data_IF_863182933690
#
_entry.id   IF_863182933690
#
_cell.length_a   1.000
_cell.length_b   1.000
_cell.length_c   1.000
_cell.angle_alpha   90.00
_cell.angle_beta   90.00
_cell.angle_gamma   90.00
#
_symmetry.space_group_name_H-M   'P 1'
#
loop_
_entity.id
_entity.type
_entity.pdbx_description
1 polymer ?
#
# COMPACT_ATOMS: atom_id res chain seq x y z
N UNK A 1 -1.94 -1.11 -33.31
CA UNK A 1 -0.59 -2.20 -32.82
C UNK A 1 0.07 -1.22 -31.95
N UNK A 2 -0.33 -2.04 -29.79
CA UNK A 2 0.26 -1.08 -28.89
C UNK A 2 1.45 -2.00 -28.50
N UNK A 3 2.35 -1.13 -27.99
CA UNK A 3 3.63 -1.24 -27.67
C UNK A 3 3.98 -0.93 -25.90
N UNK A 4 4.21 -1.38 -25.36
CA UNK A 4 4.01 -1.14 -23.68
C UNK A 4 5.60 -1.42 -23.05
N UNK A 5 6.18 -0.41 -22.89
CA UNK A 5 7.35 0.09 -22.44
C UNK A 5 7.54 -0.09 -20.63
N UNK A 6 8.52 -0.36 -20.29
CA UNK A 6 8.57 -0.60 -18.83
C UNK A 6 10.00 0.29 -18.32
N UNK A 7 10.03 1.51 -18.06
CA UNK A 7 10.73 1.91 -17.18
C UNK A 7 11.58 2.56 -16.08
N UNK A 8 12.54 1.67 -15.54
CA UNK A 8 12.83 2.13 -14.36
C UNK A 8 13.46 3.41 -14.02
N UNK A 9 12.82 4.27 -13.40
CA UNK A 9 12.81 5.15 -12.83
C UNK A 9 14.32 5.79 -11.70
N UNK A 10 15.27 4.97 -11.85
CA UNK A 10 16.43 4.93 -10.64
C UNK A 10 17.29 6.09 -11.37
N UNK A 11 17.17 5.86 -12.96
CA UNK A 11 17.98 6.58 -13.28
C UNK A 11 18.13 8.05 -13.84
N UNK A 12 18.62 9.03 -13.70
CA UNK A 12 18.34 10.40 -14.15
C UNK A 12 17.80 10.74 -15.78
N UNK A 13 18.32 9.78 -16.75
CA UNK A 13 17.55 9.60 -17.78
C UNK A 13 16.58 9.12 -18.12
N UNK A 14 16.19 8.24 -17.66
CA UNK A 14 14.64 7.40 -17.28
C UNK A 14 13.40 8.67 -16.79
N UNK A 15 14.49 9.35 -16.37
CA UNK A 15 13.11 10.66 -15.69
C UNK A 15 12.83 11.82 -16.82
N UNK A 16 14.03 12.07 -17.43
CA UNK A 16 14.01 12.70 -18.53
C UNK A 16 13.15 12.15 -19.88
N UNK A 17 13.54 10.94 -19.96
CA UNK A 17 12.84 9.91 -20.99
C UNK A 17 11.11 10.39 -20.75
N UNK A 18 10.62 10.28 -19.74
CA UNK A 18 9.62 10.30 -19.12
C UNK A 18 9.17 11.37 -19.36
N UNK A 19 9.58 12.66 -18.97
CA UNK A 19 9.06 14.13 -19.55
C UNK A 19 9.01 14.76 -20.47
N UNK A 20 10.08 13.72 -21.52
CA UNK A 20 9.47 13.75 -22.99
C UNK A 20 8.35 13.17 -23.18
N UNK A 21 8.30 11.95 -22.84
CA UNK A 21 6.73 11.03 -23.06
C UNK A 21 5.87 11.43 -22.64
N UNK A 22 5.33 12.51 -21.75
CA UNK A 22 4.91 13.16 -21.01
C UNK A 22 4.05 14.51 -22.05
N UNK A 23 5.08 14.56 -23.27
CA UNK A 23 4.41 16.23 -24.08
C UNK A 23 3.58 14.92 -25.10
N UNK A 24 3.78 13.87 -25.59
CA UNK A 24 2.62 13.14 -27.04
C UNK A 24 1.48 12.76 -26.18
N UNK A 25 0.42 13.38 -26.63
CA UNK A 25 -0.58 13.30 -26.49
C UNK A 25 -1.26 11.75 -26.96
N UNK A 26 -0.52 10.71 -27.92
CA UNK A 26 -0.62 9.31 -27.51
C UNK A 26 -0.21 8.42 -26.86
N UNK A 27 0.80 9.04 -26.24
CA UNK A 27 1.09 8.12 -25.05
C UNK A 27 0.50 7.96 -23.89
N UNK A 28 0.32 6.81 -23.40
CA UNK A 28 -0.80 6.66 -22.04
C UNK A 28 0.92 6.27 -20.43
N UNK A 29 0.93 7.02 -19.67
CA UNK A 29 1.61 6.51 -18.75
C UNK A 29 0.92 6.19 -17.76
N UNK A 30 1.51 4.70 -17.59
CA UNK A 30 0.68 4.06 -16.16
C UNK A 30 1.59 3.91 -15.01
N UNK A 31 1.65 5.16 -14.23
CA UNK A 31 2.15 4.62 -12.84
C UNK A 31 1.68 3.73 -11.60
N UNK A 32 2.65 2.78 -11.91
CA UNK A 32 2.51 1.52 -10.94
C UNK A 32 2.40 1.89 -9.29
N UNK A 33 3.20 2.85 -9.09
CA UNK A 33 3.52 3.23 -7.81
C UNK A 33 2.46 4.18 -7.25
N UNK A 34 1.27 4.64 -8.20
CA UNK A 34 0.50 5.53 -7.50
C UNK A 34 -0.70 4.41 -7.61
N UNK A 35 -1.32 3.76 -8.02
CA UNK A 35 -2.25 2.55 -8.08
C UNK A 35 -2.17 1.99 -6.59
N UNK A 36 -1.20 2.23 -5.43
CA UNK A 36 -1.40 2.17 -4.42
C UNK A 36 -1.85 2.63 -3.54
N UNK A 37 -2.60 3.86 -3.64
CA UNK A 37 -2.53 5.24 -2.85
C UNK A 37 -3.87 5.78 -3.05
N UNK A 38 -4.75 5.57 -4.28
CA UNK A 38 -5.95 6.39 -4.56
C UNK A 38 -7.48 5.52 -4.54
N UNK A 39 -6.99 4.02 -4.65
CA UNK A 39 -8.10 3.04 -4.86
C UNK A 39 -8.43 1.96 -3.12
N UNK A 40 -7.88 2.46 -1.79
CA UNK A 40 -8.29 2.06 -0.59
C UNK A 40 -9.60 2.00 -0.21
N UNK A 41 -10.26 2.21 -1.37
CA UNK A 41 -11.43 0.77 -1.27
C UNK A 41 -11.39 -0.05 -1.66
N UNK A 42 -10.09 -0.56 -1.30
CA UNK A 42 -10.09 -2.27 -1.50
C UNK A 42 -11.55 -2.60 -0.65
N UNK A 43 -11.79 -3.72 -1.77
CA UNK A 43 -13.06 -4.14 -1.05
C UNK A 43 -12.75 -4.91 -0.64
N UNK A 44 -12.51 -4.93 1.15
CA UNK A 44 -12.06 -5.84 1.90
C UNK A 44 -12.97 -7.21 1.93
N UNK A 45 -11.83 -8.06 1.40
CA UNK A 45 -12.08 -9.39 1.09
C UNK A 45 -13.02 -9.91 2.58
N UNK A 46 -12.80 -9.28 3.96
CA UNK A 46 -13.00 -9.11 5.17
C UNK A 46 -13.99 -8.10 5.25
N UNK A 47 -14.84 -9.59 6.25
CA UNK A 47 -16.69 -8.65 6.38
C UNK A 47 -15.98 -6.84 7.07
N UNK A 48 -16.31 -5.59 7.30
CA UNK A 48 -16.24 -5.06 7.82
C UNK A 48 -16.52 -4.58 9.18
N UNK A 49 -17.12 -5.41 9.94
CA UNK A 49 -17.37 -5.66 11.62
C UNK A 49 -16.20 -6.62 11.86
N UNK A 50 -15.36 -7.26 10.97
CA UNK A 50 -14.23 -7.46 11.63
C UNK A 50 -13.35 -7.03 11.68
N UNK A 51 -13.12 -5.97 10.47
CA UNK A 51 -11.70 -5.29 10.48
C UNK A 51 -12.16 -3.99 11.53
N UNK A 52 -12.71 -3.99 11.85
CA UNK A 52 -13.58 -3.14 12.98
C UNK A 52 -12.75 -3.47 14.39
N UNK A 53 -13.15 -4.79 14.47
CA UNK A 53 -12.70 -5.13 16.13
C UNK A 53 -11.11 -5.83 15.92
N UNK A 54 -10.94 -5.86 14.66
CA UNK A 54 -8.83 -6.41 14.85
C UNK A 54 -8.17 -4.68 14.90
N UNK A 55 -8.78 -3.63 14.35
CA UNK A 55 -8.19 -2.46 14.04
C UNK A 55 -8.50 -1.21 15.75
N UNK A 56 -9.54 -1.97 16.37
CA UNK A 56 -9.30 -1.75 17.96
C UNK A 56 -9.30 -2.78 19.26
N UNK A 57 -8.48 -4.03 18.81
CA UNK A 57 -7.81 -4.71 19.62
C UNK A 57 -6.38 -4.43 19.46
N UNK A 58 -5.63 -4.37 18.18
CA UNK A 58 -4.66 -3.25 17.85
C UNK A 58 -4.51 -2.09 18.60
N UNK A 59 -5.06 -1.66 18.97
CA UNK A 59 -5.05 -0.14 19.25
C UNK A 59 -4.97 -0.18 21.01
N UNK A 60 -5.48 -1.61 21.82
CA UNK A 60 -5.35 -1.74 22.71
C UNK A 60 -3.55 -2.05 23.18
N UNK A 61 -3.28 -1.44 24.08
CA UNK A 61 -2.02 -1.21 24.30
C UNK A 61 -1.87 -2.87 25.37
N UNK A 62 -1.12 -4.07 24.58
CA UNK A 62 -0.75 -5.33 24.39
C UNK A 62 0.15 -5.18 26.42
N UNK A 63 -0.88 -5.96 27.55
CA UNK A 63 -0.30 -5.91 28.50
C UNK A 63 0.53 -7.10 28.82
N UNK A 64 1.56 -7.01 28.49
CA UNK A 64 2.57 -7.87 28.80
C UNK A 64 2.44 -8.38 30.25
N UNK A 65 1.43 -9.77 30.47
CA UNK A 65 1.63 -10.49 31.71
C UNK A 65 2.84 -11.39 31.64
N UNK A 66 4.00 -10.97 32.82
CA UNK A 66 5.03 -11.77 33.13
C UNK A 66 4.31 -13.33 33.65
N UNK A 67 4.92 -14.58 33.01
CA UNK A 67 4.78 -15.54 33.08
C UNK A 67 4.41 -15.89 34.51
N UNK A 68 5.70 -15.69 35.17
CA UNK A 68 6.32 -15.80 36.76
C UNK A 68 4.91 -15.18 37.80
N UNK A 69 4.71 -14.17 37.55
CA UNK A 69 3.64 -13.78 38.15
C UNK A 69 1.92 -13.89 37.61
N UNK A 70 2.05 -14.49 36.72
CA UNK A 70 0.80 -14.70 36.75
C UNK A 70 -0.16 -15.73 37.34
N UNK A 71 0.00 -15.97 38.32
CA UNK A 71 -0.34 -16.96 39.11
C UNK A 71 -0.98 -16.35 40.61
N UNK A 72 -0.49 -14.57 40.51
CA UNK A 72 -0.28 -13.66 41.64
C UNK A 72 -1.57 -13.16 41.33
N UNK A 73 -2.21 -13.17 40.11
CA UNK A 73 -3.30 -12.16 39.82
C UNK A 73 -4.85 -12.71 39.72
N UNK A 74 -4.46 -14.10 39.81
CA UNK A 74 -5.40 -15.12 40.31
C UNK A 74 -6.14 -15.29 41.27
#
# INVERSE_FOLDING_TARGET
MEVTLKIDQTSQQAKLFLELLRTFSFVKIIDTTLEQTSDRTEKLHYNPKFVSKIRKAMKQESVRIDREKLWESI
#
